data_IF_299948915247
#
_entry.id   IF_299948915247
#
_cell.length_a   1.000
_cell.length_b   1.000
_cell.length_c   1.000
_cell.angle_alpha   90.00
_cell.angle_beta   90.00
_cell.angle_gamma   90.00
#
_symmetry.space_group_name_H-M   'P 1'
#
loop_
_entity.id
_entity.type
_entity.pdbx_description
1 polymer ?
#
# COMPACT_ATOMS: atom_id res chain seq x y z
N UNK A 1 -9.70 -7.85 -23.33
CA UNK A 1 -8.94 -7.57 -24.91
C UNK A 1 -8.14 -6.47 -25.00
N UNK A 2 -7.40 -6.28 -25.00
CA UNK A 2 -5.92 -4.97 -25.11
C UNK A 2 -5.44 -5.38 -26.51
N UNK A 3 -6.27 -4.44 -27.78
CA UNK A 3 -6.28 -4.43 -29.49
C UNK A 3 -4.48 -4.78 -29.43
N UNK A 4 -4.05 -6.18 -29.74
CA UNK A 4 -2.40 -5.89 -29.96
C UNK A 4 -2.06 -5.67 -31.14
N UNK A 5 -2.82 -4.98 -32.19
CA UNK A 5 -2.06 -4.19 -32.90
C UNK A 5 -3.12 -2.93 -32.80
N UNK A 6 -2.20 -1.79 -32.28
CA UNK A 6 -2.23 -0.09 -32.20
C UNK A 6 -0.99 -0.10 -33.18
N UNK A 7 -1.14 0.24 -34.78
CA UNK A 7 -0.19 0.73 -35.16
C UNK A 7 0.39 2.62 -34.90
N UNK A 8 -0.61 2.83 -34.43
CA UNK A 8 0.05 4.17 -34.33
C UNK A 8 1.25 3.78 -32.90
N UNK A 9 0.88 3.48 -31.65
CA UNK A 9 1.31 3.11 -31.07
C UNK A 9 2.96 2.69 -30.91
N UNK A 10 3.01 1.24 -32.25
CA UNK A 10 4.71 1.19 -32.71
C UNK A 10 4.97 2.21 -33.58
N UNK A 11 4.30 3.42 -34.23
CA UNK A 11 5.14 4.26 -35.06
C UNK A 11 5.69 5.40 -34.26
N UNK A 12 5.10 5.75 -32.95
CA UNK A 12 5.67 6.40 -31.80
C UNK A 12 6.55 5.86 -31.27
N UNK A 13 6.38 4.61 -30.85
CA UNK A 13 7.56 3.98 -30.25
C UNK A 13 8.84 3.93 -31.44
N UNK A 14 9.15 3.71 -32.33
CA UNK A 14 9.85 3.37 -33.66
C UNK A 14 10.56 4.73 -33.54
N UNK A 15 9.81 6.53 -33.64
CA UNK A 15 10.60 7.36 -33.33
C UNK A 15 11.11 7.50 -32.55
N UNK A 16 10.68 6.85 -31.31
CA UNK A 16 11.48 7.51 -29.58
C UNK A 16 12.15 6.73 -29.61
N UNK A 17 12.20 5.55 -30.15
CA UNK A 17 13.81 4.71 -30.11
C UNK A 17 15.02 5.05 -30.87
N UNK A 18 14.59 5.94 -32.12
CA UNK A 18 15.59 6.22 -33.09
C UNK A 18 16.26 7.30 -32.24
N UNK A 19 15.50 8.24 -31.38
CA UNK A 19 15.79 9.36 -30.84
C UNK A 19 16.11 9.51 -29.10
N UNK A 20 16.60 8.03 -28.66
CA UNK A 20 16.50 8.34 -27.34
C UNK A 20 17.18 9.04 -26.54
N UNK A 21 16.81 9.90 -25.13
CA UNK A 21 17.21 10.73 -24.48
C UNK A 21 16.55 11.74 -25.39
N UNK A 22 15.96 12.43 -26.32
CA UNK A 22 15.60 13.57 -27.11
C UNK A 22 13.65 13.47 -26.97
N UNK A 23 13.59 14.70 -27.30
CA UNK A 23 12.11 15.26 -26.96
C UNK A 23 11.44 14.47 -28.16
N UNK A 24 10.87 14.05 -28.64
CA UNK A 24 9.65 13.40 -29.69
C UNK A 24 8.59 13.87 -29.43
N UNK A 25 8.00 14.57 -30.84
CA UNK A 25 6.92 15.11 -31.00
C UNK A 25 5.72 13.62 -31.32
N UNK A 26 4.82 13.87 -30.50
CA UNK A 26 3.80 12.91 -30.14
C UNK A 26 2.75 13.07 -31.62
N UNK A 27 2.32 14.04 -32.02
CA UNK A 27 1.02 14.51 -32.94
C UNK A 27 2.23 13.83 -34.61
N UNK A 28 3.48 14.34 -34.58
CA UNK A 28 4.15 14.08 -35.75
C UNK A 28 4.67 12.82 -36.10
N UNK A 29 4.87 11.96 -34.89
CA UNK A 29 5.22 10.30 -35.01
C UNK A 29 4.33 9.51 -34.51
N UNK A 30 2.63 9.97 -33.88
CA UNK A 30 1.99 8.53 -33.31
C UNK A 30 0.90 8.70 -34.87
N UNK A 31 0.59 9.31 -35.66
CA UNK A 31 -0.45 9.54 -36.81
C UNK A 31 -1.77 9.43 -35.96
N UNK A 32 -2.28 9.77 -34.60
CA UNK A 32 -3.11 9.49 -33.98
C UNK A 32 -3.76 10.75 -33.36
N UNK A 33 -5.29 11.14 -33.95
CA UNK A 33 -6.09 12.06 -32.88
C UNK A 33 -5.61 12.22 -31.34
N UNK A 34 -5.57 10.68 -30.95
CA UNK A 34 -5.18 10.85 -29.12
C UNK A 34 -3.96 10.51 -28.82
N UNK A 35 -2.58 10.90 -28.68
CA UNK A 35 -1.10 10.98 -29.33
C UNK A 35 -1.00 10.84 -27.09
N UNK A 36 -1.66 11.23 -26.62
CA UNK A 36 -1.44 10.71 -25.04
C UNK A 36 -2.31 9.76 -24.72
N UNK A 37 -2.80 9.62 -25.56
CA UNK A 37 -3.12 7.63 -24.74
C UNK A 37 -2.42 6.93 -25.57
N UNK A 38 -1.44 7.01 -26.51
CA UNK A 38 -1.01 6.37 -27.03
C UNK A 38 0.77 6.34 -26.32
N UNK A 39 0.90 7.59 -25.88
CA UNK A 39 2.28 7.55 -25.09
C UNK A 39 1.55 6.78 -23.56
N UNK A 40 0.12 6.99 -22.84
CA UNK A 40 -0.43 6.16 -22.19
C UNK A 40 0.26 4.57 -21.85
N UNK A 41 0.02 3.98 -23.30
CA UNK A 41 -0.37 2.81 -24.00
C UNK A 41 1.25 1.97 -23.52
N UNK A 42 2.16 2.97 -24.21
CA UNK A 42 3.44 2.44 -24.49
C UNK A 42 4.43 2.51 -22.59
N UNK A 43 3.80 3.61 -21.70
CA UNK A 43 4.31 3.47 -20.24
C UNK A 43 3.60 1.82 -19.94
N UNK A 44 2.54 1.76 -20.11
CA UNK A 44 1.84 0.81 -20.03
C UNK A 44 2.65 -0.89 -20.05
N UNK A 45 2.84 -0.75 -21.36
CA UNK A 45 3.85 -1.44 -21.88
C UNK A 45 5.14 -1.94 -21.02
N UNK A 46 5.80 -0.69 -20.33
CA UNK A 46 6.81 -0.30 -19.35
C UNK A 46 7.62 0.06 -19.94
N UNK A 47 7.64 0.78 -20.98
CA UNK A 47 8.59 1.78 -21.34
C UNK A 47 9.06 3.28 -20.45
N UNK A 48 10.40 3.65 -20.11
CA UNK A 48 10.73 4.69 -19.30
C UNK A 48 10.39 5.98 -20.29
N UNK A 49 9.99 6.60 -19.48
CA UNK A 49 9.87 8.32 -20.35
C UNK A 49 10.24 9.51 -19.09
N UNK A 50 11.06 10.31 -19.61
CA UNK A 50 11.25 11.57 -18.25
C UNK A 50 10.05 11.66 -18.07
N UNK A 51 9.95 11.82 -16.17
CA UNK A 51 8.73 12.37 -15.57
C UNK A 51 9.23 14.29 -15.88
N UNK A 52 8.31 14.94 -16.15
CA UNK A 52 8.73 16.15 -16.26
C UNK A 52 8.31 17.40 -14.85
N UNK A 53 7.07 16.54 -14.10
CA UNK A 53 6.49 16.58 -12.63
C UNK A 53 5.85 15.40 -12.27
N UNK A 54 5.22 15.00 -10.77
CA UNK A 54 4.82 14.00 -10.46
C UNK A 54 4.14 13.46 -11.02
N UNK A 55 4.17 12.29 -11.86
CA UNK A 55 3.10 11.87 -12.63
C UNK A 55 3.23 12.30 -14.06
N UNK A 56 3.92 13.29 -14.49
CA UNK A 56 3.23 13.74 -15.43
C UNK A 56 4.81 13.73 -16.55
N UNK A 57 4.52 13.28 -17.79
CA UNK A 57 5.73 12.25 -18.65
C UNK A 57 5.46 12.99 -19.97
N UNK A 58 5.59 14.29 -20.38
CA UNK A 58 5.39 15.10 -21.47
C UNK A 58 5.56 16.49 -21.09
N UNK A 59 5.98 17.63 -21.95
CA UNK A 59 5.98 18.93 -22.10
C UNK A 59 5.28 19.15 -23.39
N UNK A 60 5.20 20.37 -23.20
CA UNK A 60 4.71 21.78 -24.34
C UNK A 60 6.21 21.92 -24.71
N UNK A 61 6.17 21.76 -26.52
CA UNK A 61 7.40 22.15 -26.77
C UNK A 61 6.72 22.81 -28.69
N UNK A 62 7.35 24.04 -29.15
CA UNK A 62 7.59 24.14 -30.15
C UNK A 62 8.27 23.02 -31.29
N UNK A 63 7.47 22.56 -32.00
CA UNK A 63 7.96 21.64 -32.89
C UNK A 63 8.33 21.99 -34.77
N UNK A 64 10.01 22.01 -34.67
CA UNK A 64 10.03 22.53 -35.85
C UNK A 64 9.07 21.70 -37.39
N UNK A 65 8.94 20.61 -36.68
CA UNK A 65 8.65 19.89 -38.15
C UNK A 65 6.98 19.84 -38.34
N UNK A 66 5.83 20.21 -37.75
CA UNK A 66 4.95 20.94 -37.91
C UNK A 66 4.72 22.24 -37.96
N UNK A 67 5.64 23.02 -37.07
CA UNK A 67 5.58 24.38 -37.01
C UNK A 67 4.70 24.60 -35.68
N UNK A 68 4.20 24.01 -34.44
CA UNK A 68 2.97 24.33 -33.89
C UNK A 68 4.10 23.61 -32.50
N UNK A 69 3.38 24.46 -31.69
CA UNK A 69 3.63 23.75 -30.07
C UNK A 69 2.69 22.78 -29.86
N UNK A 70 3.61 21.38 -29.68
CA UNK A 70 2.85 19.91 -29.11
C UNK A 70 3.50 19.70 -28.32
N UNK A 71 2.56 18.25 -28.05
CA UNK A 71 3.17 17.62 -26.47
C UNK A 71 4.11 16.63 -27.32
N UNK A 72 5.58 16.84 -26.45
CA UNK A 72 6.29 16.13 -26.77
C UNK A 72 6.65 15.12 -25.35
N UNK A 73 7.42 14.08 -25.63
CA UNK A 73 7.60 12.69 -24.89
C UNK A 73 9.12 12.49 -24.81
N UNK A 74 10.02 12.03 -23.91
CA UNK A 74 11.19 11.27 -24.03
C UNK A 74 11.14 9.92 -23.64
N UNK A 75 11.41 9.30 -24.28
CA UNK A 75 12.23 7.83 -23.95
C UNK A 75 13.48 8.02 -23.32
N UNK A 76 13.77 6.89 -22.24
CA UNK A 76 14.93 6.88 -21.50
C UNK A 76 15.56 5.79 -21.72
N UNK A 77 14.87 4.14 -22.08
CA UNK A 77 15.21 2.80 -22.38
C UNK A 77 14.73 2.06 -23.59
N UNK A 78 15.61 1.74 -24.51
CA UNK A 78 15.52 0.85 -26.05
C UNK A 78 14.29 -0.59 -25.57
N UNK A 79 14.49 -1.06 -24.28
CA UNK A 79 13.90 -2.15 -24.07
C UNK A 79 12.80 -1.94 -22.92
N UNK A 80 11.69 -2.06 -22.55
CA UNK A 80 11.03 -1.83 -21.71
C UNK A 80 11.60 -2.05 -20.81
N UNK A 81 11.57 -1.68 -19.64
CA UNK A 81 11.99 -2.46 -17.73
C UNK A 81 10.46 -2.80 -17.74
N UNK A 82 10.77 -4.44 -17.94
CA UNK A 82 9.22 -4.89 -17.85
C UNK A 82 9.58 -4.85 -16.03
N UNK A 83 8.51 -4.05 -15.68
CA UNK A 83 8.04 -3.94 -14.33
C UNK A 83 7.32 -5.12 -13.86
N UNK A 84 8.15 -5.90 -13.33
CA UNK A 84 7.78 -6.89 -12.43
C UNK A 84 6.47 -6.89 -11.89
N UNK A 85 6.07 -5.40 -11.10
CA UNK A 85 5.40 -4.84 -10.53
C UNK A 85 3.55 -4.96 -11.27
N UNK A 86 3.71 -5.81 -12.39
CA UNK A 86 2.42 -5.26 -13.48
C UNK A 86 1.36 -6.48 -12.42
N UNK A 87 0.53 -5.13 -11.89
CA UNK A 87 -1.28 -5.61 -10.97
C UNK A 87 -1.88 -6.34 -11.97
N UNK A 88 -2.16 -7.74 -11.34
CA UNK A 88 -3.07 -8.59 -11.88
C UNK A 88 -4.64 -8.16 -11.85
N UNK A 89 -5.12 -8.28 -12.99
CA UNK A 89 -6.72 -7.83 -13.15
C UNK A 89 -7.53 -8.55 -12.18
N UNK A 90 -8.36 -8.15 -10.96
CA UNK A 90 -8.62 -8.87 -10.48
C UNK A 90 -10.25 -9.76 -11.19
N UNK A 91 -10.67 -10.76 -11.85
CA UNK A 91 -12.08 -11.19 -12.07
C UNK A 91 -12.91 -10.96 -11.96
N UNK A 92 -14.23 -11.39 -11.89
CA UNK A 92 -15.57 -11.41 -11.70
C UNK A 92 -15.77 -12.45 -10.42
N UNK A 93 -14.92 -13.90 -10.97
CA UNK A 93 -14.97 -14.74 -10.34
C UNK A 93 -14.17 -14.76 -8.89
N UNK A 94 -12.89 -14.20 -9.07
CA UNK A 94 -11.76 -13.61 -8.28
C UNK A 94 -12.64 -12.84 -7.03
N UNK A 95 -13.16 -11.74 -7.70
CA UNK A 95 -14.01 -11.01 -6.80
C UNK A 95 -14.82 -11.85 -5.93
N UNK A 96 -15.45 -12.52 -6.38
CA UNK A 96 -16.95 -13.25 -5.67
C UNK A 96 -16.14 -14.36 -5.07
N UNK A 97 -15.01 -14.67 -5.02
CA UNK A 97 -14.23 -15.70 -4.21
C UNK A 97 -14.12 -15.06 -3.16
N UNK A 98 -12.90 -13.87 -3.18
CA UNK A 98 -12.62 -12.78 -2.27
C UNK A 98 -13.62 -12.77 -1.35
N UNK A 99 -14.53 -12.47 -1.57
CA UNK A 99 -15.95 -11.52 -0.89
C UNK A 99 -16.58 -12.59 -0.42
N UNK A 100 -16.79 -14.18 -0.43
CA UNK A 100 -16.84 -15.37 -0.11
C UNK A 100 -15.86 -15.87 1.44
N UNK A 101 -15.01 -15.60 1.22
CA UNK A 101 -14.05 -15.91 2.00
C UNK A 101 -13.87 -14.67 3.17
N UNK A 102 -14.08 -13.33 3.06
CA UNK A 102 -13.42 -12.31 3.55
C UNK A 102 -15.08 -11.65 3.94
N UNK A 103 -15.93 -11.97 3.53
CA UNK A 103 -17.52 -10.94 3.43
C UNK A 103 -17.36 -9.94 2.95
N UNK A 104 -18.49 -9.40 3.31
CA UNK A 104 -18.84 -7.69 2.71
C UNK A 104 -18.79 -6.96 4.03
N UNK A 105 -17.47 -7.04 4.75
CA UNK A 105 -17.12 -5.83 5.71
C UNK A 105 -16.12 -5.29 5.38
N UNK A 106 -16.23 -4.05 6.06
CA UNK A 106 -14.96 -2.96 5.90
C UNK A 106 -13.69 -3.71 7.17
N UNK A 107 -12.60 -3.66 6.70
CA UNK A 107 -11.89 -4.34 7.57
C UNK A 107 -11.27 -3.34 8.96
N UNK A 108 -11.78 -1.80 8.35
CA UNK A 108 -11.01 -0.52 9.26
C UNK A 108 -12.29 -0.40 10.09
N UNK A 109 -13.96 -0.57 10.15
CA UNK A 109 -14.58 0.23 10.35
C UNK A 109 -15.28 -1.27 11.06
N UNK A 110 -15.50 -1.90 10.81
CA UNK A 110 -16.32 -3.20 11.23
C UNK A 110 -17.43 -3.29 10.22
N UNK A 111 -18.18 -2.38 9.42
CA UNK A 111 -19.62 -1.85 9.04
C UNK A 111 -19.48 -2.79 7.60
N UNK A 112 -21.03 -3.12 7.62
CA UNK A 112 -20.74 -3.87 6.62
C UNK A 112 -20.85 -2.87 4.79
N UNK A 113 -20.71 -3.12 4.40
CA UNK A 113 -20.54 -1.98 2.52
C UNK A 113 -21.84 -2.42 1.92
N UNK A 114 -23.13 -1.59 2.47
CA UNK A 114 -24.37 -1.73 1.40
C UNK A 114 -24.53 -0.87 0.56
N UNK A 115 -23.97 -0.03 0.55
CA UNK A 115 -24.26 1.62 -0.64
C UNK A 115 -23.23 1.90 -1.54
N UNK A 116 -21.97 0.50 -1.59
CA UNK A 116 -20.76 1.00 -2.20
C UNK A 116 -20.70 -0.01 -2.99
N UNK A 117 -19.54 -0.62 -3.91
CA UNK A 117 -18.87 -1.81 -4.02
C UNK A 117 -17.63 -1.78 -3.35
N UNK A 118 -17.32 -3.18 -2.59
CA UNK A 118 -15.97 -3.23 -1.43
C UNK A 118 -14.97 -3.47 -2.35
N UNK A 119 -13.97 -2.39 -2.42
CA UNK A 119 -12.61 -2.24 -3.00
C UNK A 119 -11.57 -3.91 -2.27
N UNK A 120 -11.03 -4.67 -3.35
CA UNK A 120 -10.60 -5.65 -2.53
C UNK A 120 -9.01 -5.37 -2.69
N UNK A 121 -8.01 -5.27 -1.24
CA UNK A 121 -7.46 -3.92 -1.04
C UNK A 121 -6.06 -5.19 -0.91
N UNK A 122 -4.98 -4.87 -1.10
CA UNK A 122 -3.51 -5.94 -0.62
C UNK A 122 -3.25 -5.21 0.69
N UNK A 123 -3.22 -5.99 1.94
CA UNK A 123 -3.14 -5.82 3.30
C UNK A 123 -1.64 -4.86 3.14
N UNK A 124 -0.74 -5.36 2.43
CA UNK A 124 0.84 -4.83 2.49
C UNK A 124 0.54 -4.27 1.21
N UNK A 125 1.13 -2.55 1.04
CA UNK A 125 0.83 -2.02 -0.07
C UNK A 125 1.20 -2.70 -1.30
N UNK A 126 0.74 -2.64 -2.67
CA UNK A 126 1.02 -2.94 -4.01
C UNK A 126 2.90 -2.21 -4.00
N UNK A 127 2.85 -1.19 -3.84
CA UNK A 127 4.18 -0.22 -3.94
C UNK A 127 5.28 -1.09 -3.23
N UNK A 128 5.42 -1.87 -1.87
CA UNK A 128 6.28 -2.88 -1.09
C UNK A 128 6.35 -3.86 -1.35
N UNK A 129 5.12 -4.72 -2.11
CA UNK A 129 5.71 -5.88 -2.60
C UNK A 129 6.71 -6.08 -4.18
N UNK A 130 7.47 -7.30 -4.12
CA UNK A 130 8.42 -7.50 -5.18
C UNK A 130 7.38 -7.66 -6.11
N UNK A 131 6.03 -8.56 -6.60
CA UNK A 131 5.52 -9.00 -7.36
C UNK A 131 4.39 -8.80 -7.04
N UNK A 132 3.06 -8.55 -7.42
CA UNK A 132 2.06 -8.50 -7.98
C UNK A 132 0.88 -10.17 -7.42
N UNK A 133 0.62 -10.75 -6.43
CA UNK A 133 -0.22 -11.99 -5.67
C UNK A 133 -1.63 -11.95 -6.81
N UNK A 134 -1.44 -13.07 -7.74
CA UNK A 134 -2.62 -13.70 -8.60
C UNK A 134 -3.40 -14.50 -7.63
N UNK A 135 -4.82 -13.70 -7.46
CA UNK A 135 -5.41 -14.84 -6.42
C UNK A 135 -6.08 -15.80 -7.14
N UNK A 136 -6.20 -16.14 -8.31
CA UNK A 136 -6.43 -17.33 -8.86
C UNK A 136 -5.61 -18.80 -8.37
N UNK A 137 -4.63 -18.28 -7.66
CA UNK A 137 -3.67 -19.18 -7.41
C UNK A 137 -3.59 -19.52 -6.08
N UNK A 138 -4.09 -18.64 -4.89
CA UNK A 138 -4.05 -18.54 -3.92
C UNK A 138 -5.05 -19.93 -3.14
N UNK A 139 -4.78 -20.53 -1.98
CA UNK A 139 -5.71 -21.32 -0.84
C UNK A 139 -6.67 -19.86 -0.43
N UNK A 140 -7.70 -20.06 0.13
CA UNK A 140 -7.85 -19.36 0.81
C UNK A 140 -7.77 -18.76 2.21
N UNK A 141 -7.23 -19.46 2.96
CA UNK A 141 -5.99 -19.14 3.81
C UNK A 141 -5.21 -18.11 3.52
N UNK A 142 -4.47 -18.48 2.21
CA UNK A 142 -3.39 -17.24 1.97
C UNK A 142 -4.41 -15.85 1.25
N UNK A 143 -5.53 -16.09 0.26
CA UNK A 143 -6.19 -14.66 0.15
C UNK A 143 -6.97 -13.99 1.40
N UNK A 144 -6.75 -14.86 2.52
CA UNK A 144 -7.53 -13.93 4.27
C UNK A 144 -6.17 -13.45 4.42
N UNK A 145 -4.49 -14.03 4.23
CA UNK A 145 -3.53 -13.52 4.77
C UNK A 145 -3.03 -12.15 3.98
N UNK A 146 -3.44 -12.09 2.74
CA UNK A 146 -3.02 -11.16 1.80
C UNK A 146 -3.87 -9.83 1.63
N UNK A 147 -5.29 -10.26 1.57
CA UNK A 147 -5.95 -9.45 0.90
C UNK A 147 -7.53 -8.71 2.61
N UNK A 148 -7.87 -7.70 2.27
CA UNK A 148 -8.74 -7.19 3.03
C UNK A 148 -9.96 -6.19 2.00
N UNK A 149 -11.12 -6.70 2.70
CA UNK A 149 -12.24 -4.93 2.09
C UNK A 149 -11.91 -4.00 2.35
N UNK A 150 -12.09 -3.18 2.04
CA UNK A 150 -12.27 -2.03 2.41
C UNK A 150 -13.45 -0.91 1.36
N UNK A 151 -13.96 -0.12 2.00
CA UNK A 151 -14.90 1.23 1.25
C UNK A 151 -13.59 1.77 0.37
N UNK A 152 -14.16 2.33 -0.25
CA UNK A 152 -13.22 3.13 -1.54
C UNK A 152 -12.57 4.67 -0.62
N UNK A 153 -13.15 5.14 0.36
CA UNK A 153 -13.17 6.02 1.47
C UNK A 153 -11.39 5.31 2.01
N UNK A 154 -11.81 4.30 3.21
CA UNK A 154 -10.72 3.89 3.43
C UNK A 154 -9.34 3.24 2.83
N UNK A 155 -10.17 3.33 1.55
CA UNK A 155 -8.59 2.52 0.52
C UNK A 155 -7.51 3.88 0.35
N UNK A 156 -8.62 4.58 0.34
CA UNK A 156 -8.10 6.02 -0.45
C UNK A 156 -6.91 6.45 0.81
N UNK A 157 -7.53 6.71 2.24
CA UNK A 157 -6.91 6.63 3.58
C UNK A 157 -5.55 5.72 3.76
N UNK A 158 -5.62 4.60 3.54
CA UNK A 158 -4.79 3.87 3.37
C UNK A 158 -3.72 3.93 2.10
N UNK A 159 -3.87 4.21 0.96
CA UNK A 159 -3.27 5.00 -0.10
C UNK A 159 -2.36 5.90 0.25
N UNK A 160 -2.62 6.78 1.24
CA UNK A 160 -2.01 8.03 1.41
C UNK A 160 -0.86 7.50 2.67
N UNK A 161 -1.38 7.40 3.55
CA UNK A 161 -1.15 6.65 4.82
C UNK A 161 0.24 6.02 4.49
N UNK A 162 0.15 4.76 3.68
CA UNK A 162 1.21 4.03 3.28
C UNK A 162 2.00 4.50 2.03
N UNK A 163 1.76 5.55 1.46
CA UNK A 163 2.62 6.30 0.89
C UNK A 163 3.54 7.22 1.47
N UNK A 164 3.11 8.09 2.54
CA UNK A 164 3.85 8.99 3.14
C UNK A 164 4.99 8.13 4.27
N UNK A 165 4.39 6.76 4.69
CA UNK A 165 5.28 5.75 5.14
C UNK A 165 6.76 5.61 4.20
N UNK A 166 6.30 5.32 2.83
CA UNK A 166 7.20 4.99 2.30
C UNK A 166 8.21 5.89 2.01
N UNK A 167 7.91 7.55 1.71
CA UNK A 167 8.93 8.58 1.81
C UNK A 167 9.21 8.68 2.76
N UNK A 168 8.95 8.98 4.28
CA UNK A 168 9.58 8.99 5.36
C UNK A 168 10.25 7.85 6.49
N UNK A 169 10.12 6.70 5.41
CA UNK A 169 10.02 5.60 6.53
C UNK A 169 10.03 5.53 8.24
N UNK A 170 8.68 6.06 8.17
CA UNK A 170 8.21 6.61 9.35
C UNK A 170 6.68 5.66 9.32
N UNK A 171 6.12 4.70 10.20
CA UNK A 171 4.59 4.67 9.92
C UNK A 171 3.36 5.18 10.49
N UNK A 172 2.99 5.60 9.42
CA UNK A 172 1.38 6.48 9.98
C UNK A 172 0.58 5.95 11.09
N UNK A 173 0.33 6.62 12.07
CA UNK A 173 -0.45 6.03 12.85
C UNK A 173 -2.05 5.56 12.35
N UNK A 174 -2.53 4.76 12.66
CA UNK A 174 -3.98 4.21 12.25
C UNK A 174 -4.92 4.88 13.43
N UNK A 175 -5.66 5.40 12.43
CA UNK A 175 -6.91 6.74 13.11
C UNK A 175 -6.44 7.35 14.63
N UNK A 176 -5.28 8.24 13.95
CA UNK A 176 -4.41 8.86 14.96
C UNK A 176 -3.98 8.02 15.89
N UNK A 177 -4.12 6.67 16.35
CA UNK A 177 -3.74 6.21 17.30
C UNK A 177 -2.21 5.75 16.95
N UNK A 178 -1.52 5.91 18.19
CA UNK A 178 0.33 5.55 17.94
C UNK A 178 0.04 4.36 18.72
N UNK A 179 0.02 3.19 17.96
CA UNK A 179 -0.35 2.60 18.23
C UNK A 179 0.78 0.80 17.31
N UNK A 180 0.94 0.08 17.70
CA UNK A 180 1.93 -1.04 16.71
C UNK A 180 2.26 -2.22 17.49
N UNK A 181 1.18 -3.46 16.85
CA UNK A 181 1.54 -4.86 17.41
C UNK A 181 2.34 -5.26 17.50
N UNK A 182 3.12 -4.66 16.53
CA UNK A 182 4.51 -5.31 16.44
C UNK A 182 5.62 -4.33 15.86
N UNK A 183 6.59 -3.83 16.17
CA UNK A 183 7.85 -2.92 15.76
C UNK A 183 7.46 -1.76 16.54
N UNK A 184 7.58 -0.60 16.33
CA UNK A 184 7.44 0.63 16.48
C UNK A 184 7.06 1.69 15.30
N UNK A 185 7.34 3.00 15.34
CA UNK A 185 6.79 4.03 14.29
C UNK A 185 7.92 4.13 13.57
N UNK A 186 8.90 3.28 13.21
CA UNK A 186 10.24 3.55 12.14
C UNK A 186 9.91 1.66 11.69
N UNK A 187 9.64 2.44 10.46
CA UNK A 187 9.40 1.19 9.53
C UNK A 187 10.63 0.25 9.36
N UNK A 188 10.81 -0.81 10.02
CA UNK A 188 11.65 -1.53 9.74
C UNK A 188 11.00 -2.85 8.50
N UNK A 189 12.28 -3.34 7.56
CA UNK A 189 12.63 -4.36 6.35
C UNK A 189 12.20 -5.94 6.64
N UNK A 190 12.81 -5.59 7.78
CA UNK A 190 12.56 -7.43 8.57
C UNK A 190 11.09 -7.70 8.99
N UNK A 191 10.18 -6.89 9.79
CA UNK A 191 9.31 -6.63 10.32
C UNK A 191 8.24 -6.44 9.15
N UNK A 192 8.14 -5.39 8.16
CA UNK A 192 7.81 -5.29 6.85
C UNK A 192 6.84 -3.95 7.48
N UNK A 193 5.14 -4.66 7.03
CA UNK A 193 3.71 -4.06 7.37
C UNK A 193 3.30 -4.43 8.48
N UNK A 194 3.77 -5.64 9.44
CA UNK A 194 3.05 -6.33 10.27
C UNK A 194 3.10 -5.55 11.35
N UNK A 195 1.89 -5.50 11.99
CA UNK A 195 1.96 -4.55 13.20
C UNK A 195 1.38 -3.27 12.94
N UNK A 196 1.08 -2.88 12.10
CA UNK A 196 0.33 -1.44 11.21
C UNK A 196 -0.71 -1.57 11.12
N UNK A 197 -1.71 -0.85 11.95
CA UNK A 197 -3.25 -0.89 11.20
C UNK A 197 -3.78 -0.19 10.33
N UNK A 198 -2.87 -0.28 9.50
CA UNK A 198 -3.28 0.03 8.07
C UNK A 198 -2.86 -0.93 6.93
N UNK A 199 -2.02 -2.49 7.67
CA UNK A 199 -1.67 -3.70 7.13
C UNK A 199 -3.12 -4.38 7.08
N UNK A 200 -3.33 -4.40 8.35
CA UNK A 200 -4.49 -5.51 8.66
C UNK A 200 -5.16 -5.03 9.79
N UNK A 201 -6.71 -4.54 9.85
CA UNK A 201 -7.31 -3.50 10.37
C UNK A 201 -8.26 -4.10 11.94
N UNK A 202 -8.27 -5.68 11.14
CA UNK A 202 -8.76 -6.57 11.84
C UNK A 202 -8.21 -7.23 13.21
N UNK A 203 -6.80 -7.36 13.06
CA UNK A 203 -6.16 -8.05 13.76
C UNK A 203 -5.38 -6.68 14.57
N UNK A 204 -5.82 -5.73 14.14
CA UNK A 204 -4.97 -4.22 14.86
C UNK A 204 -5.91 -4.29 16.15
N UNK A 205 -7.19 -3.91 15.46
CA UNK A 205 -8.12 -4.19 16.63
C UNK A 205 -8.35 -4.97 17.96
N UNK A 206 -8.16 -6.21 17.15
CA UNK A 206 -8.03 -7.30 18.63
C UNK A 206 -6.59 -6.97 19.55
N UNK A 207 -5.17 -6.71 19.35
CA UNK A 207 -4.08 -6.25 19.34
C UNK A 207 -4.25 -5.21 20.27
N UNK A 208 -4.82 -3.96 20.07
CA UNK A 208 -5.43 -3.27 20.63
C UNK A 208 -6.35 -3.31 21.81
N UNK A 209 -7.25 -3.98 21.54
CA UNK A 209 -8.48 -4.53 22.63
C UNK A 209 -7.94 -5.18 23.65
N UNK A 210 -6.93 -6.39 23.30
CA UNK A 210 -6.06 -7.15 24.21
C UNK A 210 -5.13 -5.34 25.17
N UNK A 211 -4.16 -5.19 24.67
CA UNK A 211 -3.40 -4.12 25.48
C UNK A 211 -4.36 -3.17 26.15
N UNK A 212 -5.54 -2.77 25.56
CA UNK A 212 -6.29 -1.95 26.53
C UNK A 212 -6.65 -2.66 28.20
N UNK A 213 -7.17 -4.08 27.29
CA UNK A 213 -7.74 -4.70 28.86
C UNK A 213 -6.50 -5.01 29.57
N UNK A 214 -5.41 -5.25 29.21
CA UNK A 214 -4.38 -5.78 30.04
C UNK A 214 -3.78 -4.38 30.90
N UNK A 215 -3.98 -3.33 30.18
CA UNK A 215 -3.27 -2.06 30.95
C UNK A 215 -4.55 -1.83 31.93
N UNK A 216 -6.21 -2.28 31.96
CA UNK A 216 -7.15 -2.05 33.17
C UNK A 216 -6.79 -2.74 34.09
N UNK A 217 -6.30 -4.22 33.45
CA UNK A 217 -6.75 -5.34 34.84
C UNK A 217 -5.47 -4.96 35.42
N UNK A 218 -4.29 -4.34 34.94
CA UNK A 218 -2.77 -4.14 35.38
C UNK A 218 -3.35 -2.36 36.47
N UNK A 219 -4.17 -2.25 36.25
CA UNK A 219 -4.59 -0.75 37.08
C UNK A 219 -5.46 -1.24 38.28
N UNK A 220 -6.04 -1.69 38.05
CA UNK A 220 -7.70 -2.86 38.96
C UNK A 220 -6.41 -3.33 40.11
N UNK A 221 -5.71 -4.04 39.71
CA UNK A 221 -4.33 -4.83 40.45
C UNK A 221 -3.95 -4.10 41.73
N UNK A 222 -2.99 -2.77 40.61
CA UNK A 222 -2.78 -1.63 41.61
C UNK A 222 -3.41 -0.90 42.27
N UNK A 223 -4.73 -0.59 42.18
CA UNK A 223 -5.87 -0.12 43.40
C UNK A 223 -5.96 -1.15 44.09
N UNK A 224 -5.95 -2.12 43.93
CA UNK A 224 -6.30 -2.79 44.81
C UNK A 224 -5.24 -3.32 46.09
N UNK A 225 -4.31 -3.58 45.52
CA UNK A 225 -2.64 -3.36 46.27
C UNK A 225 -2.84 -2.37 47.56
N UNK A 226 -3.09 -0.59 46.53
CA UNK A 226 -3.00 0.33 47.28
C UNK A 226 -3.92 0.43 48.74
N UNK A 227 -5.30 -0.32 48.07
CA UNK A 227 -6.62 -0.38 49.03
C UNK A 227 -6.24 -1.43 50.45
N UNK A 228 -5.60 -2.58 50.04
CA UNK A 228 -5.47 -3.66 50.73
C UNK A 228 -4.03 -3.31 51.74
N UNK A 229 -3.84 -2.02 52.21
CA UNK A 229 -2.85 -1.64 53.54
C UNK A 229 -2.30 -2.95 54.13
N UNK A 230 -1.60 -3.92 53.77
CA UNK A 230 -0.78 -5.05 54.14
C UNK A 230 0.25 -4.24 54.59
N UNK A 231 0.90 -4.39 55.73
CA UNK A 231 2.17 -4.16 56.36
C UNK A 231 3.66 -4.31 55.22
N UNK A 232 4.83 -3.20 55.25
CA UNK A 232 5.94 -3.32 54.27
C UNK A 232 6.02 -4.35 53.46
N UNK A 233 5.41 -3.96 52.09
CA UNK A 233 5.91 -5.13 51.04
C UNK A 233 6.32 -4.02 50.05
N UNK A 234 7.30 -3.36 49.83
CA UNK A 234 7.87 -2.39 48.72
C UNK A 234 8.59 -3.77 47.99
N UNK A 235 8.51 -4.49 47.94
CA UNK A 235 9.01 -6.08 47.15
C UNK A 235 7.73 -6.05 46.18
N UNK A 236 6.35 -5.73 46.50
CA UNK A 236 5.14 -5.84 45.81
C UNK A 236 5.31 -4.76 45.15
N UNK A 237 5.52 -3.67 45.29
CA UNK A 237 5.47 -2.34 44.44
C UNK A 237 6.44 -2.39 43.75
N UNK A 238 8.09 -2.66 43.95
CA UNK A 238 8.82 -3.18 42.94
C UNK A 238 8.35 -4.09 41.90
N UNK A 239 8.01 -5.15 41.96
CA UNK A 239 7.20 -6.30 40.95
C UNK A 239 6.56 -5.77 40.13
N UNK A 240 5.42 -4.72 40.83
CA UNK A 240 4.24 -3.75 39.68
C UNK A 240 4.72 -2.76 38.92
N UNK A 241 5.87 -2.38 39.41
CA UNK A 241 6.67 -1.08 38.27
C UNK A 241 7.52 -1.94 37.76
N UNK A 242 8.00 -3.12 37.95
CA UNK A 242 8.88 -3.53 37.17
C UNK A 242 7.54 -4.31 36.28
N UNK A 243 6.88 -4.79 35.99
CA UNK A 243 5.50 -5.12 35.66
C UNK A 243 4.95 -4.34 34.41
N UNK A 244 4.90 -3.12 34.94
CA UNK A 244 4.82 -2.25 34.11
C UNK A 244 5.30 -1.46 33.34
N UNK A 245 6.68 -1.63 33.46
CA UNK A 245 7.99 -0.83 32.96
C UNK A 245 8.26 -2.10 31.71
N UNK A 246 8.26 -3.49 31.98
CA UNK A 246 7.99 -4.66 30.79
C UNK A 246 6.88 -4.56 30.21
N UNK A 247 5.89 -4.18 30.47
CA UNK A 247 5.13 -3.88 29.27
C UNK A 247 4.73 -2.42 28.66
N UNK A 248 5.68 -1.50 28.93
CA UNK A 248 5.76 -0.37 27.73
C UNK A 248 7.59 -0.63 27.32
N UNK A 249 8.12 -1.85 27.78
CA UNK A 249 9.57 -2.32 26.93
C UNK A 249 8.82 -3.31 26.48
N UNK A 250 7.72 -4.22 26.14
CA UNK A 250 7.88 -5.26 25.59
C UNK A 250 6.49 -5.06 24.29
N UNK A 251 5.76 -3.53 24.33
CA UNK A 251 4.99 -3.27 23.26
C UNK A 251 6.51 -2.96 22.37
N UNK A 252 7.54 -2.67 22.15
CA UNK A 252 8.69 -2.77 21.33
C UNK A 252 9.59 -3.79 20.87
N UNK A 253 9.45 -5.60 21.50
CA UNK A 253 10.20 -6.02 21.13
C UNK A 253 9.22 -7.41 21.93
N UNK A 254 8.71 -8.00 20.21
CA UNK A 254 8.72 -9.12 20.23
C UNK A 254 10.10 -9.83 19.63
N UNK A 255 10.75 -10.43 20.76
CA UNK A 255 11.96 -11.02 20.05
C UNK A 255 11.54 -12.83 19.66
N UNK A 256 12.03 -12.75 18.62
CA UNK A 256 12.58 -14.04 18.50
C UNK A 256 11.96 -15.38 18.61
N UNK A 257 10.85 -15.79 18.48
CA UNK A 257 10.61 -17.23 18.25
C UNK A 257 9.73 -17.88 17.28
N UNK A 258 10.08 -18.20 16.50
CA UNK A 258 9.56 -19.08 15.38
C UNK A 258 11.17 -18.77 14.26
#
# INVERSE_FOLDING_TARGET
>A
MRNKNNPQKYKLLEACKKNIGEWVCTYCNSGSGQPAAVSRELRADGYLFEETSPGRYSTQMYCPICGKKRTHIKLLSEEPVLDEKKRFSITKKDRERVLSILGNRDAFDGNSIVSSTPEIDHKTPFSRLNKDIEISKLTDEEIAEHFQILTRHNNLLKEKACKQCILTNKRTPFKKEKFWYVGDENYDHCIGCVGCGWHDGVRYKEKLNQFIKNKQDLIKTCQECIKNKHDNNEYYLYQLIDNILHLEENCGVYDSMV
#
